data_IF_091621979085
#
_entry.id   IF_091621979085
#
_cell.length_a   1.000
_cell.length_b   1.000
_cell.length_c   1.000
_cell.angle_alpha   90.00
_cell.angle_beta   90.00
_cell.angle_gamma   90.00
#
_symmetry.space_group_name_H-M   'P 1'
#
loop_
_entity.id
_entity.type
_entity.pdbx_description
1 polymer ?
#
# COMPACT_ATOMS: atom_id res chain seq x y z
N UNK A 1 -5.36 21.58 5.27
CA UNK A 1 -4.01 20.33 5.59
C UNK A 1 -5.12 19.26 6.41
N UNK A 2 -4.51 17.91 6.08
CA UNK A 2 -5.25 17.05 6.85
C UNK A 2 -4.68 17.20 7.97
N UNK A 3 -5.10 15.88 8.72
CA UNK A 3 -4.69 15.96 10.04
C UNK A 3 -4.68 17.03 11.08
N UNK A 4 -5.65 18.60 10.80
CA UNK A 4 -4.58 19.75 11.77
C UNK A 4 -4.93 19.13 13.30
N UNK A 5 -5.61 18.34 13.35
CA UNK A 5 -6.20 17.77 15.51
C UNK A 5 -5.09 17.23 15.78
N UNK A 6 -4.02 17.21 15.16
CA UNK A 6 -2.34 17.11 15.29
C UNK A 6 -1.95 17.77 16.09
N UNK A 7 -1.48 17.57 17.70
CA UNK A 7 -0.76 18.62 18.13
C UNK A 7 1.05 18.06 18.10
N UNK A 8 1.96 19.69 17.58
CA UNK A 8 3.65 19.23 17.15
C UNK A 8 4.21 18.30 18.12
N UNK A 9 4.90 17.43 17.33
CA UNK A 9 5.74 15.74 18.49
C UNK A 9 6.89 16.88 18.15
N UNK A 10 7.51 16.54 19.96
CA UNK A 10 8.88 16.98 20.51
C UNK A 10 9.70 15.63 20.74
N UNK A 11 10.55 15.39 19.98
CA UNK A 11 11.31 13.94 20.38
C UNK A 11 12.80 15.00 20.55
N UNK A 12 13.51 13.94 22.12
CA UNK A 12 14.97 14.16 22.29
C UNK A 12 15.31 13.12 21.93
N UNK A 13 16.51 12.90 21.11
CA UNK A 13 17.50 11.90 20.95
C UNK A 13 18.58 11.56 22.21
N UNK A 14 19.41 10.60 22.27
CA UNK A 14 20.07 10.22 23.43
C UNK A 14 21.48 11.13 23.61
N UNK A 15 21.43 12.16 22.37
CA UNK A 15 22.66 13.02 22.25
C UNK A 15 22.13 14.72 23.09
N UNK A 16 21.19 14.09 23.41
CA UNK A 16 20.81 15.43 23.37
C UNK A 16 20.05 16.64 22.91
N UNK A 17 20.25 16.10 21.57
CA UNK A 17 19.04 16.90 20.56
C UNK A 17 17.52 16.81 20.33
N UNK A 18 17.16 17.92 20.85
CA UNK A 18 15.75 17.82 20.31
C UNK A 18 15.26 18.36 19.23
N UNK A 19 14.20 17.32 18.71
CA UNK A 19 13.48 17.80 17.34
C UNK A 19 12.38 18.17 18.00
N UNK A 20 11.41 19.26 16.83
CA UNK A 20 10.19 19.13 17.07
C UNK A 20 9.80 19.30 15.77
N UNK A 21 8.61 18.39 15.15
CA UNK A 21 7.92 18.52 14.10
C UNK A 21 6.47 19.41 14.39
N UNK A 22 6.15 20.43 13.58
CA UNK A 22 4.90 21.42 13.76
C UNK A 22 4.67 21.84 12.42
N UNK A 23 4.11 22.97 12.71
CA UNK A 23 4.18 23.84 11.34
C UNK A 23 5.47 24.26 10.85
N UNK A 24 6.49 24.01 11.57
CA UNK A 24 7.98 24.40 11.25
C UNK A 24 8.46 23.17 11.90
N UNK A 25 9.53 22.55 10.77
CA UNK A 25 10.91 21.71 11.96
C UNK A 25 11.65 22.77 12.33
N UNK A 26 11.88 22.06 13.68
CA UNK A 26 13.23 22.57 14.24
C UNK A 26 13.65 22.04 15.13
N UNK A 27 15.43 22.11 15.79
CA UNK A 27 16.08 21.36 15.94
C UNK A 27 16.94 22.17 16.87
N UNK A 28 16.92 21.83 18.55
CA UNK A 28 17.57 22.16 19.26
C UNK A 28 18.68 21.23 19.42
N UNK A 29 19.92 22.31 19.30
CA UNK A 29 21.14 21.21 20.55
C UNK A 29 21.36 21.69 21.72
N UNK A 30 22.33 20.29 22.77
CA UNK A 30 22.51 20.46 23.37
C UNK A 30 23.32 21.75 24.12
N UNK A 31 22.85 22.48 24.85
CA UNK A 31 23.50 23.71 25.65
C UNK A 31 23.52 24.82 24.55
N UNK A 32 22.25 25.37 23.39
CA UNK A 32 21.99 26.10 22.46
C UNK A 32 21.37 26.93 22.80
N UNK A 33 21.26 28.07 22.63
CA UNK A 33 19.88 28.64 23.38
C UNK A 33 18.82 29.19 22.02
N UNK A 34 19.38 28.51 20.97
CA UNK A 34 18.43 29.50 19.85
C UNK A 34 18.35 27.90 19.16
N UNK A 35 16.94 27.86 18.46
CA UNK A 35 16.35 26.92 17.35
C UNK A 35 17.06 27.26 16.04
N UNK A 36 17.33 25.89 15.75
CA UNK A 36 17.17 25.97 14.09
C UNK A 36 16.08 25.62 13.49
N UNK A 37 15.36 27.00 12.98
CA UNK A 37 13.78 26.42 12.40
C UNK A 37 13.84 26.65 10.92
N UNK A 38 13.48 25.40 10.27
CA UNK A 38 12.93 25.34 9.26
C UNK A 38 11.93 25.47 8.53
N UNK A 39 11.30 26.06 7.65
CA UNK A 39 9.99 26.14 6.83
C UNK A 39 10.02 25.06 6.22
N UNK A 40 8.70 23.88 6.24
CA UNK A 40 8.34 22.96 5.03
C UNK A 40 8.51 23.24 3.69
N UNK A 41 8.62 24.41 3.20
CA UNK A 41 8.92 25.11 1.89
C UNK A 41 10.67 24.62 1.31
N UNK A 42 11.40 24.73 2.21
CA UNK A 42 12.73 24.97 2.38
C UNK A 42 13.44 23.26 3.10
N UNK A 43 12.45 22.32 2.90
CA UNK A 43 12.86 20.71 2.90
C UNK A 43 12.75 20.29 1.52
N UNK A 44 14.61 19.76 1.07
CA UNK A 44 14.51 19.23 -0.38
C UNK A 44 14.13 17.94 -0.50
N UNK A 45 14.31 17.01 0.76
CA UNK A 45 14.00 15.44 1.22
C UNK A 45 13.43 15.35 2.35
N UNK A 46 12.57 14.00 2.18
CA UNK A 46 12.30 13.39 3.64
C UNK A 46 12.17 12.37 3.20
N UNK A 47 12.92 11.49 3.84
CA UNK A 47 12.77 9.28 4.09
C UNK A 47 12.46 9.01 5.23
N UNK A 48 10.92 8.55 5.32
CA UNK A 48 10.90 8.10 6.15
C UNK A 48 10.79 6.05 5.77
N UNK A 49 11.76 5.65 6.89
CA UNK A 49 11.82 4.30 7.06
C UNK A 49 11.17 3.81 8.26
N UNK A 50 11.04 2.63 8.18
CA UNK A 50 10.32 1.94 9.61
C UNK A 50 10.61 2.41 10.49
N UNK A 51 11.55 2.83 10.85
CA UNK A 51 12.40 2.95 12.82
C UNK A 51 12.65 4.78 12.84
N UNK A 52 13.16 5.58 11.43
CA UNK A 52 13.53 6.60 11.69
C UNK A 52 13.34 7.52 10.59
N UNK A 53 13.01 8.62 10.82
CA UNK A 53 12.97 9.94 9.86
C UNK A 53 14.01 10.65 9.51
N UNK A 54 14.16 10.98 8.30
CA UNK A 54 15.28 11.58 7.94
C UNK A 54 15.09 12.82 6.98
N UNK A 55 15.35 13.82 7.00
CA UNK A 55 14.98 15.24 6.93
C UNK A 55 16.37 16.18 6.14
N UNK A 56 16.49 16.46 4.94
CA UNK A 56 17.07 16.76 4.65
C UNK A 56 17.17 18.68 3.77
N UNK A 57 17.59 19.68 4.18
CA UNK A 57 17.50 21.28 4.09
C UNK A 57 18.40 21.30 3.40
N UNK A 58 18.28 21.98 2.06
CA UNK A 58 19.75 22.13 1.18
C UNK A 58 20.68 21.19 1.61
N UNK A 59 22.02 21.84 2.33
CA UNK A 59 22.90 21.46 2.66
C UNK A 59 23.02 20.14 3.59
N UNK A 60 22.27 20.25 4.69
CA UNK A 60 21.76 19.79 5.89
C UNK A 60 21.51 18.46 6.02
N UNK A 61 21.34 17.48 6.45
CA UNK A 61 20.88 16.51 6.91
C UNK A 61 20.69 15.59 7.89
N UNK A 62 18.92 15.60 8.77
CA UNK A 62 18.64 15.31 9.94
C UNK A 62 18.27 14.08 10.26
N UNK A 63 19.17 13.12 10.91
CA UNK A 63 18.69 11.76 11.07
C UNK A 63 18.34 11.71 12.59
N UNK A 64 16.73 11.33 12.88
CA UNK A 64 16.13 11.23 13.90
C UNK A 64 16.02 9.73 14.17
N UNK A 65 16.60 9.26 14.91
CA UNK A 65 16.90 7.91 14.61
C UNK A 65 15.47 7.32 15.89
N UNK A 66 15.17 6.11 16.05
CA UNK A 66 13.50 5.47 16.60
C UNK A 66 13.59 5.51 18.34
N UNK A 67 14.76 5.40 18.79
CA UNK A 67 15.18 5.78 20.17
C UNK A 67 15.14 7.37 20.72
N UNK A 68 14.86 8.14 19.54
CA UNK A 68 14.12 9.56 19.91
C UNK A 68 12.78 9.90 20.07
N UNK A 69 11.95 8.53 19.74
CA UNK A 69 10.52 8.75 19.79
C UNK A 69 10.23 8.03 21.02
N UNK A 70 9.46 8.33 21.84
CA UNK A 70 9.19 7.64 23.63
C UNK A 70 7.58 6.64 22.91
N UNK A 71 7.35 6.22 22.24
CA UNK A 71 6.51 5.09 21.72
C UNK A 71 6.47 5.26 19.94
N UNK A 72 5.56 4.34 19.75
CA UNK A 72 5.43 4.12 17.81
C UNK A 72 3.55 4.83 17.90
N UNK A 73 3.23 5.61 18.50
CA UNK A 73 1.97 6.47 18.30
C UNK A 73 2.52 7.61 18.30
N UNK A 74 3.81 8.31 19.04
CA UNK A 74 4.53 9.30 18.26
C UNK A 74 5.56 9.55 17.19
N UNK A 75 5.95 7.77 16.81
CA UNK A 75 6.43 8.02 15.52
C UNK A 75 5.57 8.49 14.43
N UNK A 76 4.40 7.56 14.81
CA UNK A 76 3.12 7.62 13.44
C UNK A 76 2.57 9.41 13.24
N UNK A 77 2.35 9.62 14.42
CA UNK A 77 1.86 11.17 14.69
C UNK A 77 2.88 12.16 14.12
N UNK A 78 4.11 11.90 14.35
CA UNK A 78 5.51 12.95 13.57
C UNK A 78 5.46 12.37 11.88
N UNK A 79 5.20 11.55 11.26
CA UNK A 79 5.29 10.69 10.21
C UNK A 79 4.61 11.35 9.55
N UNK A 80 3.05 11.67 10.12
CA UNK A 80 1.85 11.93 9.31
C UNK A 80 1.81 13.49 9.54
N UNK A 81 1.94 14.16 10.30
CA UNK A 81 2.98 16.04 10.36
C UNK A 81 3.54 16.09 9.39
N UNK A 82 4.32 15.24 9.26
CA UNK A 82 5.68 15.49 8.28
C UNK A 82 4.96 15.23 6.66
N UNK A 83 3.97 14.14 6.14
CA UNK A 83 3.36 13.37 5.28
C UNK A 83 2.41 14.94 5.01
N UNK A 84 1.64 15.48 5.86
CA UNK A 84 0.92 16.55 5.22
C UNK A 84 1.57 17.33 5.52
N UNK A 85 2.42 18.44 5.47
CA UNK A 85 3.00 19.24 5.06
C UNK A 85 4.10 18.84 3.85
N UNK A 86 4.36 18.23 3.72
CA UNK A 86 5.07 17.30 2.06
C UNK A 86 4.05 17.29 1.47
N UNK A 87 2.81 17.81 1.40
CA UNK A 87 1.67 17.36 -0.01
C UNK A 87 2.06 17.90 -1.40
N UNK A 88 3.19 19.11 -1.48
CA UNK A 88 3.18 19.55 -2.69
C UNK A 88 4.53 19.12 -2.99
N UNK A 89 4.08 18.76 -4.60
CA UNK A 89 5.13 18.03 -5.93
C UNK A 89 6.63 18.28 -5.61
N UNK A 90 7.13 19.10 -5.31
CA UNK A 90 8.58 19.62 -5.27
C UNK A 90 9.13 18.78 -4.74
N UNK A 91 9.09 18.07 -3.14
CA UNK A 91 10.08 18.06 -2.28
C UNK A 91 10.01 16.14 -2.61
N UNK A 92 11.19 15.76 -2.62
CA UNK A 92 11.36 14.15 -2.94
C UNK A 92 11.15 13.54 -1.47
N UNK A 93 9.80 12.67 -1.30
CA UNK A 93 9.01 12.51 -0.29
C UNK A 93 9.73 10.95 -0.78
N UNK A 94 10.53 9.89 0.15
CA UNK A 94 11.06 8.35 -0.16
C UNK A 94 10.17 8.02 0.83
N UNK A 95 9.09 7.09 1.02
CA UNK A 95 8.33 6.46 1.98
C UNK A 95 8.28 4.72 2.08
N UNK A 96 9.17 4.44 3.11
CA UNK A 96 9.08 2.75 2.82
C UNK A 96 7.58 1.81 2.41
N UNK A 97 7.46 0.82 1.58
CA UNK A 97 6.50 0.45 1.56
C UNK A 97 4.76 -0.30 2.46
N UNK A 98 4.23 0.31 2.63
CA UNK A 98 2.92 0.04 3.62
C UNK A 98 1.88 0.27 2.71
N UNK A 99 1.41 -0.70 3.65
CA UNK A 99 0.03 -0.91 3.50
C UNK A 99 -1.56 0.12 3.44
N UNK A 100 -0.60 0.74 4.70
CA UNK A 100 -1.69 2.03 4.69
C UNK A 100 -1.37 2.81 3.97
N UNK A 101 -2.45 3.84 3.03
CA UNK A 101 -2.20 4.71 1.79
C UNK A 101 -1.44 5.93 2.51
N UNK A 102 -0.89 6.53 1.73
CA UNK A 102 -0.15 7.65 1.90
C UNK A 102 -0.56 8.62 2.69
N UNK A 103 -0.22 9.35 3.51
CA UNK A 103 -1.53 10.48 4.24
C UNK A 103 -1.26 11.52 3.25
N UNK A 104 -0.35 12.15 2.11
CA UNK A 104 -0.56 12.90 1.28
C UNK A 104 -1.71 12.49 0.83
N UNK A 105 -2.65 11.95 0.74
CA UNK A 105 -3.52 11.72 0.49
C UNK A 105 -5.40 12.10 0.49
N UNK A 106 -4.85 12.13 1.73
CA UNK A 106 -6.14 12.53 3.03
C UNK A 106 -6.15 13.77 2.27
N UNK A 107 -7.91 14.47 2.75
CA UNK A 107 -8.47 15.75 2.51
C UNK A 107 -9.60 15.78 4.05
N UNK A 108 -9.60 16.74 4.62
CA UNK A 108 -10.28 17.39 4.90
C UNK A 108 -11.71 17.03 4.53
N UNK A 109 -12.96 16.18 5.28
CA UNK A 109 -13.80 15.78 4.94
C UNK A 109 -14.94 15.08 6.16
N UNK A 110 -16.22 15.83 6.47
CA UNK A 110 -16.73 15.53 7.13
C UNK A 110 -17.27 14.17 7.15
N UNK A 111 -16.81 13.13 8.07
CA UNK A 111 -17.48 11.98 7.57
C UNK A 111 -19.11 12.07 7.83
N UNK A 112 -20.32 11.37 7.01
CA UNK A 112 -21.41 11.70 7.22
C UNK A 112 -21.73 10.13 7.81
N UNK A 113 -23.24 10.16 8.49
CA UNK A 113 -23.30 9.80 9.41
C UNK A 113 -24.06 8.10 8.62
N UNK A 114 -24.18 8.21 7.35
CA UNK A 114 -23.93 6.53 6.81
C UNK A 114 -22.82 5.66 6.38
N UNK A 115 -22.02 6.83 6.99
CA UNK A 115 -20.88 5.91 6.95
C UNK A 115 -20.41 4.87 7.65
N UNK A 116 -19.73 3.52 6.83
CA UNK A 116 -18.92 2.68 7.79
C UNK A 116 -18.19 2.15 8.44
N UNK A 117 -17.96 2.24 9.59
CA UNK A 117 -17.19 2.13 10.66
C UNK A 117 -16.43 1.04 11.25
N UNK A 118 -15.12 0.65 10.97
CA UNK A 118 -14.73 -0.97 11.62
C UNK A 118 -13.04 -0.43 12.65
N UNK A 119 -13.09 -1.21 13.66
CA UNK A 119 -11.35 -1.11 13.52
C UNK A 119 -10.79 -2.81 13.49
N UNK A 120 -9.63 -2.51 13.38
CA UNK A 120 -9.44 -3.95 13.18
C UNK A 120 -7.79 -3.92 13.03
N UNK A 121 -6.85 -5.17 13.27
CA UNK A 121 -5.28 -5.48 12.64
C UNK A 121 -5.68 -5.82 11.61
N UNK A 122 -4.87 -5.56 10.71
CA UNK A 122 -4.62 -6.17 9.39
C UNK A 122 -3.94 -8.01 9.97
N UNK A 123 -4.36 -8.59 8.98
CA UNK A 123 -3.75 -10.20 8.95
C UNK A 123 -3.01 -10.22 7.91
N UNK A 124 -1.69 -10.44 7.80
CA UNK A 124 -0.61 -10.62 6.59
C UNK A 124 -1.44 -11.79 5.90
N UNK A 125 -2.29 -12.79 6.55
CA UNK A 125 -2.64 -13.85 5.76
C UNK A 125 -3.66 -13.69 4.64
N UNK A 126 -4.41 -12.92 5.30
CA UNK A 126 -5.67 -12.07 4.05
C UNK A 126 -4.98 -11.28 3.27
N UNK A 127 -3.90 -10.24 3.26
CA UNK A 127 -3.25 -9.54 2.29
C UNK A 127 -2.51 -10.54 1.82
N UNK A 128 -1.57 -11.51 1.97
CA UNK A 128 -1.17 -12.44 0.98
C UNK A 128 -1.79 -13.52 -0.14
N UNK A 129 -3.34 -13.52 0.75
CA UNK A 129 -4.13 -14.06 -0.20
C UNK A 129 -4.67 -13.08 -1.28
N UNK A 130 -5.18 -11.75 -0.78
CA UNK A 130 -5.63 -10.55 -1.31
C UNK A 130 -4.29 -10.13 -3.32
N UNK A 131 -3.17 -9.87 -2.25
CA UNK A 131 -1.78 -9.93 -3.45
C UNK A 131 -2.30 -10.91 -4.72
N UNK A 132 -2.23 -12.44 -4.13
CA UNK A 132 -1.75 -13.12 -4.99
C UNK A 132 -3.03 -13.36 -5.86
N UNK A 133 -4.06 -12.95 -5.18
CA UNK A 133 -5.77 -12.73 -6.36
C UNK A 133 -5.75 -11.66 -7.14
N UNK A 134 -5.13 -10.83 -6.87
CA UNK A 134 -4.41 -9.44 -7.66
C UNK A 134 -3.82 -9.96 -9.14
N UNK A 135 -2.59 -10.61 -8.54
CA UNK A 135 -1.46 -10.86 -9.20
C UNK A 135 -2.46 -12.08 -10.50
N UNK A 136 -3.18 -12.63 -10.29
CA UNK A 136 -3.91 -14.23 -11.00
C UNK A 136 -4.95 -13.32 -11.90
N UNK A 137 -5.63 -11.96 -11.80
CA UNK A 137 -6.55 -11.19 -11.65
C UNK A 137 -5.75 -10.33 -13.08
N UNK A 138 -4.78 -9.39 -12.93
CA UNK A 138 -4.04 -9.17 -14.17
C UNK A 138 -3.42 -9.94 -15.17
N UNK A 139 -2.83 -10.97 -14.76
CA UNK A 139 -1.72 -11.60 -15.33
C UNK A 139 -2.69 -13.41 -15.78
N UNK A 140 -3.67 -13.60 -15.72
CA UNK A 140 -4.53 -14.58 -15.67
C UNK A 140 -4.70 -14.79 -17.65
N UNK A 141 -5.03 -13.93 -18.10
CA UNK A 141 -5.10 -13.58 -19.94
C UNK A 141 -3.75 -13.84 -20.33
N UNK A 142 -2.78 -13.69 -19.77
CA UNK A 142 -1.37 -13.65 -20.09
C UNK A 142 -0.99 -15.46 -20.22
N UNK A 143 -1.30 -15.96 -19.00
CA UNK A 143 -1.16 -17.44 -18.29
C UNK A 143 -1.92 -18.33 -19.75
N UNK A 144 -3.33 -18.03 -20.43
CA UNK A 144 -4.12 -18.30 -21.58
C UNK A 144 -3.25 -18.63 -22.12
N UNK A 145 -2.70 -17.38 -22.54
CA UNK A 145 -1.63 -17.10 -23.97
C UNK A 145 -0.49 -18.08 -24.27
N UNK A 146 0.36 -17.92 -22.86
CA UNK A 146 1.51 -18.26 -22.54
C UNK A 146 1.36 -20.48 -23.18
N UNK A 147 0.19 -20.62 -21.84
CA UNK A 147 -0.19 -22.37 -22.04
C UNK A 147 -0.66 -22.63 -23.92
N UNK A 148 -1.69 -21.57 -24.28
CA UNK A 148 -2.04 -21.97 -26.27
C UNK A 148 -0.42 -21.75 -27.08
N UNK A 149 0.32 -20.76 -26.69
CA UNK A 149 1.85 -20.94 -27.56
C UNK A 149 2.80 -22.11 -27.14
N UNK A 150 2.72 -22.66 -25.86
CA UNK A 150 3.52 -23.71 -25.44
C UNK A 150 2.79 -25.01 -26.43
N UNK A 151 1.47 -24.90 -26.47
CA UNK A 151 0.96 -26.09 -27.33
C UNK A 151 1.26 -26.14 -28.65
N UNK A 152 1.09 -25.30 -28.98
CA UNK A 152 1.65 -24.81 -30.31
C UNK A 152 3.72 -25.05 -30.94
N UNK A 153 4.51 -25.14 -30.18
CA UNK A 153 5.31 -24.69 -30.06
C UNK A 153 5.71 -26.32 -30.04
N UNK A 154 5.66 -27.14 -28.83
CA UNK A 154 5.36 -28.07 -28.81
C UNK A 154 4.80 -28.72 -29.58
N UNK A 155 3.66 -28.68 -30.33
CA UNK A 155 3.35 -29.51 -31.70
C UNK A 155 4.14 -29.44 -32.66
N UNK A 156 4.90 -28.72 -32.74
CA UNK A 156 5.57 -27.98 -34.35
C UNK A 156 6.97 -28.84 -33.98
N UNK A 157 7.55 -28.80 -32.61
CA UNK A 157 8.74 -29.76 -32.27
C UNK A 157 8.25 -31.57 -32.30
N UNK A 158 7.28 -31.80 -32.12
CA UNK A 158 6.74 -33.31 -31.98
C UNK A 158 6.58 -33.53 -33.39
N UNK A 159 6.27 -32.44 -34.20
CA UNK A 159 6.24 -32.83 -35.74
C UNK A 159 7.11 -33.00 -36.33
N UNK A 160 8.08 -31.76 -36.32
CA UNK A 160 9.20 -31.64 -37.35
C UNK A 160 10.19 -33.51 -36.50
N UNK A 161 10.38 -33.75 -34.75
CA UNK A 161 11.04 -35.22 -34.69
C UNK A 161 10.54 -36.20 -34.91
N UNK A 162 9.21 -36.44 -34.94
CA UNK A 162 8.55 -37.81 -35.09
C UNK A 162 7.49 -38.04 -36.04
N UNK A 163 7.55 -37.49 -36.94
CA UNK A 163 6.80 -37.01 -38.29
C UNK A 163 5.33 -37.52 -38.19
N UNK A 164 4.50 -37.22 -39.06
CA UNK A 164 2.97 -37.69 -39.13
C UNK A 164 2.44 -39.20 -39.07
N UNK A 165 3.04 -40.19 -38.37
CA UNK A 165 2.60 -41.33 -38.75
C UNK A 165 1.14 -41.73 -37.84
N UNK A 166 0.51 -42.30 -38.64
CA UNK A 166 -1.03 -42.76 -37.90
C UNK A 166 -1.06 -43.55 -36.36
N UNK A 167 0.36 -43.93 -35.78
CA UNK A 167 0.02 -44.62 -35.03
C UNK A 167 0.61 -44.22 -33.83
N UNK A 168 1.26 -42.63 -34.00
CA UNK A 168 1.82 -42.27 -32.76
C UNK A 168 1.08 -41.06 -32.24
N UNK A 169 -0.14 -40.50 -33.39
CA UNK A 169 -1.22 -39.41 -32.50
C UNK A 169 -1.09 -38.87 -31.09
N UNK A 170 -1.68 -40.58 -30.88
CA UNK A 170 -1.80 -40.43 -29.30
C UNK A 170 -0.73 -39.81 -28.01
N UNK A 171 0.64 -40.36 -28.58
CA UNK A 171 1.57 -39.63 -27.80
C UNK A 171 1.81 -38.43 -27.72
N UNK A 172 1.58 -37.86 -29.16
CA UNK A 172 2.22 -36.58 -29.39
C UNK A 172 1.13 -35.60 -28.77
N UNK A 173 -0.49 -36.32 -28.70
CA UNK A 173 -1.47 -35.54 -27.90
C UNK A 173 -1.36 -35.19 -26.72
N UNK A 174 -0.76 -36.56 -26.11
CA UNK A 174 -0.57 -36.67 -24.73
C UNK A 174 0.48 -35.94 -24.18
N UNK A 175 2.20 -36.03 -25.36
CA UNK A 175 3.06 -35.11 -24.95
C UNK A 175 3.09 -33.30 -24.89
N UNK A 176 2.38 -32.59 -25.84
CA UNK A 176 1.94 -31.77 -26.17
C UNK A 176 1.30 -30.84 -25.04
N UNK A 177 -0.17 -31.88 -24.51
CA UNK A 177 -0.81 -31.22 -23.30
C UNK A 177 0.24 -31.58 -21.67
N UNK A 178 0.80 -32.56 -21.43
CA UNK A 178 1.28 -32.52 -20.27
C UNK A 178 3.11 -31.03 -20.51
N UNK A 179 3.96 -31.01 -22.20
CA UNK A 179 4.33 -29.83 -21.75
C UNK A 179 3.61 -28.34 -21.87
N UNK A 180 2.60 -28.46 -22.47
CA UNK A 180 1.41 -27.11 -21.59
C UNK A 180 1.12 -26.45 -20.40
N UNK A 181 0.56 -27.75 -20.15
CA UNK A 181 0.38 -27.89 -18.42
C UNK A 181 1.81 -27.67 -17.33
N UNK A 182 2.89 -28.16 -17.77
CA UNK A 182 4.34 -27.85 -17.47
C UNK A 182 4.47 -26.61 -17.52
N UNK A 183 4.90 -25.81 -18.30
CA UNK A 183 4.45 -24.81 -19.00
C UNK A 183 3.87 -23.31 -18.05
N UNK A 184 2.71 -23.68 -18.27
CA UNK A 184 1.84 -23.00 -17.47
C UNK A 184 1.98 -22.89 -16.20
N UNK A 185 2.38 -24.48 -15.52
CA UNK A 185 2.74 -24.53 -13.76
C UNK A 185 4.07 -23.77 -13.36
N UNK A 186 4.79 -24.03 -14.41
CA UNK A 186 5.93 -23.75 -14.12
C UNK A 186 5.98 -22.05 -14.46
N UNK A 187 5.75 -21.27 -14.75
CA UNK A 187 5.32 -19.83 -15.25
C UNK A 187 4.03 -18.96 -14.08
N UNK A 188 3.37 -19.79 -13.33
CA UNK A 188 2.50 -19.43 -12.13
C UNK A 188 3.27 -19.90 -11.11
N UNK A 189 4.52 -20.49 -11.10
CA UNK A 189 5.29 -20.91 -9.59
C UNK A 189 6.38 -19.62 -9.75
N UNK A 190 6.94 -18.90 -11.38
CA UNK A 190 7.61 -17.81 -11.47
C UNK A 190 7.25 -16.70 -10.65
N UNK A 191 5.37 -16.60 -11.56
CA UNK A 191 4.75 -15.62 -11.17
C UNK A 191 5.00 -15.13 -9.64
N UNK A 192 4.17 -16.59 -9.02
CA UNK A 192 4.01 -16.25 -7.24
C UNK A 192 5.18 -15.75 -6.66
N UNK A 193 6.74 -16.23 -7.27
CA UNK A 193 7.68 -16.00 -6.48
C UNK A 193 8.04 -14.44 -6.56
N UNK A 194 7.66 -13.58 -7.64
CA UNK A 194 7.94 -12.79 -8.04
C UNK A 194 6.69 -11.57 -7.77
N UNK A 195 5.87 -11.26 -7.37
CA UNK A 195 4.52 -11.59 -6.33
C UNK A 195 5.08 -11.50 -5.15
N UNK A 196 5.78 -12.72 -5.03
CA UNK A 196 6.24 -12.61 -3.51
C UNK A 196 7.32 -11.59 -2.81
N UNK A 197 8.49 -11.43 -3.75
CA UNK A 197 9.43 -10.81 -3.63
C UNK A 197 8.42 -9.12 -4.13
N UNK A 198 7.96 -8.97 -4.86
CA UNK A 198 7.01 -7.39 -5.10
C UNK A 198 6.72 -6.97 -3.60
N UNK A 199 5.91 -8.04 -3.00
CA UNK A 199 4.83 -7.13 -2.07
C UNK A 199 5.58 -8.05 -0.98
N UNK A 200 6.68 -8.64 -0.59
CA UNK A 200 7.55 -9.00 0.51
C UNK A 200 7.64 -7.37 1.46
N UNK A 201 8.03 -6.46 0.84
CA UNK A 201 8.19 -5.20 2.14
C UNK A 201 6.33 -5.14 2.26
N UNK A 202 5.44 -5.21 1.71
CA UNK A 202 4.00 -4.58 2.05
C UNK A 202 3.59 -5.42 3.33
N UNK A 203 4.20 -7.01 3.00
CA UNK A 203 3.76 -8.19 4.30
C UNK A 203 4.59 -7.91 5.43
N UNK A 204 5.68 -7.22 5.10
CA UNK A 204 6.81 -7.25 6.61
C UNK A 204 6.37 -5.92 6.89
N UNK A 205 5.92 -4.86 6.30
CA UNK A 205 4.99 -3.52 6.98
C UNK A 205 3.74 -4.01 7.51
N UNK A 206 2.80 -5.10 7.25
CA UNK A 206 2.06 -5.44 7.80
C UNK A 206 2.36 -5.90 9.40
N UNK A 207 3.26 -7.15 8.91
CA UNK A 207 3.77 -8.06 10.42
C UNK A 207 4.39 -7.13 11.70
N UNK A 208 5.11 -5.82 11.02
CA UNK A 208 5.44 -5.31 11.69
C UNK A 208 4.78 -3.68 12.81
N UNK A 209 3.31 -3.63 12.09
CA UNK A 209 2.38 -2.86 12.71
C UNK A 209 1.42 -3.63 13.16
N UNK A 210 1.73 -4.10 14.13
CA UNK A 210 0.59 -4.74 15.62
C UNK A 210 -0.15 -3.38 16.05
N UNK A 211 -0.31 -2.56 15.15
CA UNK A 211 -1.52 -0.82 15.40
C UNK A 211 -2.41 -1.60 15.06
N UNK A 212 -4.11 -0.95 15.94
CA UNK A 212 -5.15 -1.19 15.60
C UNK A 212 -5.57 0.24 14.25
N UNK A 213 -6.13 -0.69 13.00
CA UNK A 213 -6.13 0.59 12.59
C UNK A 213 -7.86 0.94 12.27
N UNK A 214 -8.86 2.12 12.25
CA UNK A 214 -9.99 2.53 12.21
C UNK A 214 -9.93 3.36 10.52
N UNK A 215 -11.08 1.82 9.94
CA UNK A 215 -11.90 1.99 8.47
C UNK A 215 -12.90 2.80 9.15
N UNK A 216 -13.21 3.63 7.85
CA UNK A 216 -14.26 4.84 7.88
C UNK A 216 -14.25 4.53 5.98
N UNK A 217 -15.53 3.91 5.74
CA UNK A 217 -15.95 4.20 4.19
C UNK A 217 -17.33 4.85 3.65
N UNK A 218 -17.27 5.98 3.35
CA UNK A 218 -18.44 6.25 2.65
C UNK A 218 -18.49 6.96 1.24
N UNK A 219 -19.59 6.86 1.01
CA UNK A 219 -20.37 7.07 -0.67
C UNK A 219 -19.00 8.54 -1.13
N UNK A 220 -18.40 9.40 -0.43
CA UNK A 220 -17.24 10.43 -0.95
C UNK A 220 -15.84 9.77 -1.00
N UNK A 221 -15.60 8.70 -0.09
CA UNK A 221 -14.41 8.51 -0.39
C UNK A 221 -14.22 6.69 1.19
N UNK A 222 -12.83 7.26 1.25
CA UNK A 222 -12.29 5.78 2.25
C UNK A 222 -11.20 6.46 3.29
N UNK A 223 -11.46 5.93 4.33
CA UNK A 223 -10.20 6.95 5.73
C UNK A 223 -9.51 5.23 6.00
N UNK A 224 -8.29 5.14 6.06
CA UNK A 224 -7.84 3.74 6.70
C UNK A 224 -6.38 4.23 7.41
N UNK A 225 -6.45 5.02 8.75
CA UNK A 225 -5.37 5.72 9.68
C UNK A 225 -5.29 4.33 10.72
N UNK A 226 -4.47 4.77 11.27
CA UNK A 226 -3.75 4.31 12.82
C UNK A 226 -4.62 4.68 13.65
N UNK A 227 -5.08 4.10 14.84
CA UNK A 227 -5.60 4.69 16.01
C UNK A 227 -5.20 5.35 16.30
N UNK A 228 -3.93 5.73 16.59
CA UNK A 228 -3.03 6.72 17.38
C UNK A 228 -3.30 8.14 16.39
N UNK A 229 -3.64 8.59 15.22
CA UNK A 229 -3.77 9.44 14.40
C UNK A 229 -5.04 9.80 13.81
N UNK A 230 -6.03 8.52 13.67
CA UNK A 230 -7.52 8.81 13.28
C UNK A 230 -8.15 9.63 13.67
N UNK A 231 -8.84 10.78 12.87
CA UNK A 231 -9.92 11.76 12.92
C UNK A 231 -11.31 11.76 12.07
N UNK A 232 -12.48 12.11 12.24
CA UNK A 232 -13.25 11.37 11.95
C UNK A 232 -13.64 12.61 10.91
N UNK A 233 -12.76 13.11 10.19
CA UNK A 233 -13.00 14.65 9.76
C UNK A 233 -12.19 14.54 8.37
N UNK A 234 -11.43 13.17 7.94
CA UNK A 234 -10.35 12.98 7.11
C UNK A 234 -10.69 11.83 6.19
N UNK A 235 -10.50 11.78 4.80
CA UNK A 235 -11.00 11.06 4.04
C UNK A 235 -9.86 10.89 2.86
N UNK A 236 -9.24 10.15 2.52
CA UNK A 236 -9.58 10.02 0.72
C UNK A 236 -10.55 9.83 0.10
N UNK A 237 -10.66 10.96 -1.18
CA UNK A 237 -11.96 10.71 -2.05
C UNK A 237 -11.52 10.27 -3.17
N UNK A 238 -12.84 9.54 -3.42
CA UNK A 238 -12.50 9.17 -4.93
C UNK A 238 -12.33 10.19 -5.99
N UNK A 239 -11.85 9.84 -6.91
CA UNK A 239 -11.34 10.25 -8.48
C UNK A 239 -11.49 9.83 -9.38
N UNK A 240 -11.37 10.43 -10.49
CA UNK A 240 -12.21 9.75 -11.58
C UNK A 240 -11.26 8.54 -12.70
N UNK A 241 -9.61 8.65 -11.93
CA UNK A 241 -9.00 7.45 -12.47
C UNK A 241 -8.81 6.06 -11.09
N UNK A 242 -10.10 6.36 -10.37
CA UNK A 242 -9.99 5.60 -9.20
C UNK A 242 -10.96 3.80 -9.94
N UNK A 243 -10.67 2.95 -9.02
CA UNK A 243 -11.14 1.97 -9.15
C UNK A 243 -10.92 0.58 -8.01
N UNK A 244 -11.65 -0.16 -7.78
CA UNK A 244 -11.55 -1.25 -7.19
C UNK A 244 -11.72 -2.40 -7.26
N UNK A 245 -10.98 -3.28 -6.94
CA UNK A 245 -11.23 -4.61 -7.00
C UNK A 245 -11.36 -5.84 -5.80
N UNK A 246 -12.51 -6.09 -5.73
CA UNK A 246 -13.00 -7.31 -4.52
C UNK A 246 -12.28 -8.63 -4.92
N UNK A 247 -11.99 -8.90 -3.58
CA UNK A 247 -10.83 -10.33 -3.75
C UNK A 247 -11.44 -11.27 -2.40
N UNK A 248 -11.94 -12.55 -2.41
CA UNK A 248 -12.36 -13.35 -1.51
C UNK A 248 -12.08 -12.85 0.35
N UNK A 249 -11.07 -11.70 0.55
CA UNK A 249 -10.90 -11.37 1.46
C UNK A 249 -11.01 -10.19 1.86
N UNK A 250 -10.47 -9.67 0.71
CA UNK A 250 -10.51 -8.01 0.75
C UNK A 250 -11.80 -7.29 -0.34
N UNK A 251 -11.61 -5.80 -0.36
CA UNK A 251 -11.61 -4.79 -0.86
C UNK A 251 -10.29 -4.10 -1.22
N UNK A 252 -9.92 -3.69 -2.62
CA UNK A 252 -9.06 -3.31 -3.07
C UNK A 252 -8.69 -1.68 -3.73
N UNK A 253 -8.71 -0.91 -3.59
CA UNK A 253 -9.07 0.38 -3.95
C UNK A 253 -8.19 0.77 -4.49
N UNK A 254 -7.70 1.03 -5.78
CA UNK A 254 -6.86 1.23 -6.80
C UNK A 254 -6.83 2.79 -7.36
N UNK A 255 -5.76 2.87 -7.56
CA UNK A 255 -5.31 4.79 -8.30
C UNK A 255 -4.29 4.61 -9.22
N UNK A 256 -4.79 4.94 -10.60
CA UNK A 256 -3.86 4.61 -11.59
C UNK A 256 -3.61 3.39 -11.87
N UNK A 257 -3.80 2.31 -11.46
CA UNK A 257 -3.50 0.74 -11.46
C UNK A 257 -2.84 0.61 -10.39
N UNK A 258 -2.16 0.98 -9.29
CA UNK A 258 -1.68 0.85 -8.38
C UNK A 258 -2.63 0.87 -6.55
N UNK A 259 -2.32 -0.16 -6.23
CA UNK A 259 -3.14 -0.14 -4.72
C UNK A 259 -2.75 0.62 -3.79
N UNK A 260 -4.07 1.78 -3.09
CA UNK A 260 -4.12 2.77 -3.01
C UNK A 260 -4.34 2.09 -1.27
N UNK A 261 -5.32 1.69 -1.11
CA UNK A 261 -6.23 0.99 0.20
C UNK A 261 -6.84 -0.22 0.46
N UNK A 262 -6.14 -0.78 1.35
CA UNK A 262 -6.90 -2.09 1.54
C UNK A 262 -8.12 -2.34 2.39
N UNK A 263 -9.10 -2.73 2.35
CA UNK A 263 -10.05 -2.77 3.22
C UNK A 263 -10.45 -4.55 3.88
N UNK A 264 -10.16 -4.79 5.40
CA UNK A 264 -10.28 -6.42 5.35
C UNK A 264 -11.81 -6.59 5.33
N UNK A 265 -12.29 -7.77 5.00
CA UNK A 265 -13.81 -7.85 4.87
C UNK A 265 -14.21 -8.80 5.96
N UNK A 266 -13.17 -9.30 7.01
CA UNK A 266 -13.15 -9.62 7.85
C UNK A 266 -13.86 -8.95 9.40
N UNK A 267 -13.70 -7.41 8.93
CA UNK A 267 -13.66 -6.56 10.07
C UNK A 267 -14.95 -5.96 10.19
N UNK A 268 -15.84 -6.24 8.94
CA UNK A 268 -17.39 -5.40 8.89
C UNK A 268 -18.89 -6.73 8.80
N UNK A 269 -19.53 -6.52 9.28
CA UNK A 269 -20.63 -7.69 9.11
C UNK A 269 -21.25 -7.78 7.63
N UNK A 270 -21.63 -8.80 6.95
CA UNK A 270 -22.45 -8.87 6.16
C UNK A 270 -23.23 -7.52 5.63
N UNK A 271 -24.63 -6.91 6.40
CA UNK A 271 -25.16 -5.58 5.60
C UNK A 271 -24.01 -4.77 5.65
N UNK A 272 -23.09 -4.51 5.88
CA UNK A 272 -22.43 -3.22 6.16
C UNK A 272 -21.16 -3.45 5.04
N UNK A 273 -20.59 -4.70 4.77
CA UNK A 273 -19.99 -5.34 3.47
C UNK A 273 -20.88 -5.14 1.89
N UNK A 274 -22.26 -5.39 2.15
CA UNK A 274 -23.02 -5.02 1.05
C UNK A 274 -23.51 -3.37 0.60
N UNK A 275 -23.19 -2.45 2.12
CA UNK A 275 -22.72 -1.10 2.06
C UNK A 275 -21.53 -0.49 1.30
N UNK A 276 -20.77 -0.94 1.66
CA UNK A 276 -19.06 -0.86 1.20
C UNK A 276 -19.72 -0.87 -0.13
N UNK A 277 -19.90 -2.31 -0.74
CA UNK A 277 -19.76 -2.45 -2.22
C UNK A 277 -20.08 -1.21 -2.75
N UNK A 278 -21.70 -0.88 -2.72
CA UNK A 278 -22.51 0.02 -3.32
C UNK A 278 -21.57 1.32 -2.89
N UNK A 279 -21.17 1.99 -1.92
CA UNK A 279 -20.34 3.13 -1.94
C UNK A 279 -19.41 3.23 -2.68
N UNK A 280 -18.27 2.06 -2.87
CA UNK A 280 -17.06 1.91 -3.74
C UNK A 280 -17.90 1.86 -5.06
N UNK A 281 -18.89 1.60 -5.83
CA UNK A 281 -19.69 1.08 -7.09
C UNK A 281 -19.99 2.49 -7.17
N UNK A 282 -20.51 3.34 -6.17
CA UNK A 282 -20.99 4.88 -6.61
C UNK A 282 -19.82 6.04 -6.44
N UNK A 283 -18.61 5.63 -5.98
CA UNK A 283 -17.80 6.66 -5.53
C UNK A 283 -16.55 6.14 -6.63
N UNK A 284 -16.75 4.84 -7.42
CA UNK A 284 -16.11 5.00 -8.44
C UNK A 284 -16.16 5.33 -9.66
N UNK A 285 -18.12 5.47 -9.71
CA UNK A 285 -18.71 6.10 -10.85
C UNK A 285 -18.67 6.91 -11.50
N UNK A 286 -18.63 8.04 -10.19
CA UNK A 286 -19.11 9.49 -10.57
C UNK A 286 -18.35 9.89 -11.70
N UNK A 287 -18.50 10.47 -12.89
CA UNK A 287 -18.14 10.18 -13.92
C UNK A 287 -18.41 12.13 -14.35
#
# INVERSE_FOLDING_TARGET
>A
MAFEHLCGQVMTDSNGTTYIISDNFSVIYPGDAHPDVYEWADISAVKIDKSSITVTTGKQTYHIPDRAFTGRAQFTAAKTLILSQVSDKETVCDVSVEVLPDKRFYSNYDIPDSAVFAKGEYNPKEIRSSVLSLVLGKMGRLLWCIGILACVATAIIFQMYIGFAQDTWWYLSIGTFFCAVGAVVLTYLVMVLIAKIKYSGLIRSCADNDETITFAVCPAGVSAAEESVYSPHEIIRFGMNDNYIETSSMFIVTRGNAPLVWIPKSLFDGAALDRIEQYLALGTQDK
#
